data_IF_130486415831
#
_entry.id   IF_130486415831
#
_cell.length_a   1.000
_cell.length_b   1.000
_cell.length_c   1.000
_cell.angle_alpha   90.00
_cell.angle_beta   90.00
_cell.angle_gamma   90.00
#
_symmetry.space_group_name_H-M   'P 1'
#
loop_
_entity.id
_entity.type
_entity.pdbx_description
1 polymer ?
#
# COMPACT_ATOMS: atom_id res chain seq x y z
N UNK A 1 2.75 -54.27 24.23
CA UNK A 1 2.48 -53.04 24.73
C UNK A 1 3.68 -52.18 25.01
N UNK A 2 4.00 -50.93 23.92
CA UNK A 2 4.85 -50.14 24.42
C UNK A 2 5.57 -49.00 23.13
N UNK A 3 4.73 -49.45 22.00
CA UNK A 3 5.34 -48.85 20.78
C UNK A 3 4.45 -48.04 20.04
N UNK A 4 3.23 -47.62 20.46
CA UNK A 4 2.06 -46.89 20.16
C UNK A 4 1.89 -45.31 20.92
N UNK A 5 2.80 -45.15 21.91
CA UNK A 5 2.79 -44.08 22.28
C UNK A 5 4.39 -43.03 21.77
N UNK A 6 4.73 -43.34 20.88
CA UNK A 6 6.44 -42.32 20.88
C UNK A 6 5.66 -41.62 19.15
N UNK A 7 4.61 -41.86 18.34
CA UNK A 7 3.93 -41.19 17.43
C UNK A 7 3.28 -40.10 17.32
N UNK A 8 2.84 -40.01 18.56
CA UNK A 8 1.68 -38.72 19.18
C UNK A 8 2.19 -37.30 19.65
N UNK A 9 3.54 -37.46 19.84
CA UNK A 9 4.33 -36.44 20.05
C UNK A 9 5.01 -35.78 19.25
N UNK A 10 4.75 -35.88 17.97
CA UNK A 10 5.84 -34.86 16.75
C UNK A 10 4.98 -34.10 16.35
N UNK A 11 3.48 -33.85 16.37
CA UNK A 11 2.20 -33.50 14.99
C UNK A 11 2.02 -31.73 15.37
N UNK A 12 2.45 -31.81 16.83
CA UNK A 12 1.89 -30.36 17.04
C UNK A 12 2.62 -28.91 17.21
N UNK A 13 3.66 -29.10 16.43
CA UNK A 13 4.79 -28.04 16.29
C UNK A 13 4.84 -27.55 14.93
N UNK A 14 3.52 -27.34 13.84
CA UNK A 14 3.67 -26.42 13.22
C UNK A 14 2.67 -25.13 13.34
N UNK A 15 2.85 -24.91 14.78
CA UNK A 15 2.82 -23.42 14.20
C UNK A 15 3.02 -22.38 13.26
N UNK A 16 1.91 -22.25 12.83
CA UNK A 16 1.86 -20.73 11.58
C UNK A 16 2.29 -19.51 12.18
N UNK A 17 3.69 -19.16 11.97
CA UNK A 17 4.22 -18.45 11.98
C UNK A 17 3.54 -17.09 10.53
N UNK A 18 2.50 -16.42 11.23
CA UNK A 18 1.72 -16.00 9.92
C UNK A 18 2.50 -14.20 10.41
N UNK A 19 3.66 -14.28 9.69
CA UNK A 19 4.28 -13.06 8.95
C UNK A 19 3.23 -12.42 8.17
N UNK A 20 2.48 -11.23 8.69
CA UNK A 20 1.86 -10.13 7.90
C UNK A 20 2.45 -9.82 7.21
N UNK A 21 2.84 -9.84 5.84
CA UNK A 21 3.59 -9.30 4.98
C UNK A 21 3.00 -7.87 4.31
N UNK A 22 3.75 -6.47 5.41
CA UNK A 22 3.49 -5.53 4.53
C UNK A 22 3.42 -5.17 3.22
N UNK A 23 2.39 -5.09 2.30
CA UNK A 23 2.51 -4.77 0.83
C UNK A 23 3.56 -4.06 0.05
N UNK A 24 4.44 -3.18 1.10
CA UNK A 24 4.82 -2.49 0.30
C UNK A 24 6.40 -2.41 1.60
N UNK A 25 7.06 -3.17 1.74
CA UNK A 25 8.39 -2.92 1.82
C UNK A 25 9.39 -1.98 2.28
N UNK A 26 8.75 -0.97 3.01
CA UNK A 26 10.48 -0.04 2.76
C UNK A 26 9.60 1.29 1.80
N UNK A 27 10.88 1.98 1.19
CA UNK A 27 10.43 2.95 0.24
C UNK A 27 10.28 2.20 -1.08
N UNK A 28 9.74 2.73 -1.60
CA UNK A 28 8.84 2.41 -3.11
C UNK A 28 9.41 3.59 -3.69
N UNK A 29 9.90 3.21 -5.22
CA UNK A 29 10.21 4.27 -6.70
C UNK A 29 8.68 4.40 -6.86
N UNK A 30 8.45 5.32 -6.87
CA UNK A 30 6.78 5.57 -7.91
C UNK A 30 7.20 7.36 -8.75
N UNK A 31 5.70 6.99 -9.71
CA UNK A 31 5.90 8.41 -10.13
C UNK A 31 4.68 8.76 -10.02
N UNK A 32 4.25 10.09 -9.31
CA UNK A 32 3.39 10.91 -9.32
C UNK A 32 2.56 11.30 -10.25
N UNK A 33 1.30 10.74 -10.16
CA UNK A 33 0.37 10.94 -11.21
C UNK A 33 -0.92 11.73 -10.92
N UNK A 34 -1.13 13.25 -11.05
CA UNK A 34 -2.14 14.17 -10.76
C UNK A 34 -3.02 14.49 -11.99
N UNK A 35 -4.20 14.13 -11.48
CA UNK A 35 -5.09 14.63 -12.96
C UNK A 35 -6.51 15.28 -12.00
N UNK A 36 -7.90 15.39 -12.28
CA UNK A 36 -8.81 15.77 -12.00
C UNK A 36 -9.57 15.16 -11.31
N UNK A 37 -9.01 13.70 -11.09
CA UNK A 37 -9.79 12.49 -9.90
C UNK A 37 -8.91 12.56 -8.71
N UNK A 38 -8.01 12.95 -8.54
CA UNK A 38 -6.93 12.75 -7.27
C UNK A 38 -5.28 12.80 -7.50
N UNK A 39 -4.47 12.43 -6.53
CA UNK A 39 -3.36 12.49 -6.96
C UNK A 39 -3.08 10.65 -6.42
N UNK A 40 -1.92 10.60 -7.26
CA UNK A 40 -1.73 9.09 -6.85
C UNK A 40 -0.34 8.71 -6.94
N UNK A 41 0.21 8.06 -6.13
CA UNK A 41 1.49 7.64 -6.54
C UNK A 41 1.34 6.02 -7.76
N UNK A 42 2.27 5.53 -8.47
CA UNK A 42 2.10 4.98 -9.04
C UNK A 42 3.49 3.85 -9.20
N UNK A 43 3.08 2.70 -8.98
CA UNK A 43 4.51 1.87 -8.13
C UNK A 43 4.07 0.84 -9.12
N UNK A 44 4.83 -0.04 -9.99
CA UNK A 44 4.74 -1.44 -10.96
C UNK A 44 3.71 -1.07 -11.57
N UNK A 45 3.15 -0.29 -12.25
CA UNK A 45 2.17 0.31 -12.85
C UNK A 45 0.65 -0.29 -12.10
N UNK A 46 0.74 0.02 -11.40
CA UNK A 46 -0.64 0.54 -10.52
C UNK A 46 -0.15 1.85 -10.01
N UNK A 47 -1.61 2.02 -9.67
CA UNK A 47 -1.82 3.68 -9.14
C UNK A 47 -2.71 3.38 -7.92
N UNK A 48 -2.16 3.99 -6.51
CA UNK A 48 -2.66 4.34 -5.58
C UNK A 48 -3.01 6.02 -5.03
N UNK A 49 -4.27 5.80 -4.70
CA UNK A 49 -4.63 6.88 -4.55
C UNK A 49 -4.55 7.61 -2.57
N UNK A 50 -3.52 8.55 -2.79
CA UNK A 50 -3.06 9.66 -1.63
C UNK A 50 -4.09 10.27 -1.24
N UNK A 51 -4.57 10.01 0.20
CA UNK A 51 -5.27 10.09 1.17
C UNK A 51 -5.10 11.49 1.53
N UNK A 52 -3.87 11.41 2.37
CA UNK A 52 -3.57 12.46 2.81
C UNK A 52 -2.83 13.81 2.09
N UNK A 53 -3.45 14.37 1.16
CA UNK A 53 -2.71 15.19 -0.12
C UNK A 53 -1.91 16.08 0.25
N UNK A 54 -2.21 16.84 1.12
CA UNK A 54 -1.13 17.89 2.02
C UNK A 54 0.08 17.49 1.74
N UNK A 55 0.56 16.28 1.77
CA UNK A 55 2.65 15.65 1.68
C UNK A 55 2.48 15.96 0.85
N UNK A 56 1.62 15.87 -0.42
CA UNK A 56 1.89 15.95 -1.73
C UNK A 56 2.45 17.55 -2.50
N UNK A 57 2.06 18.43 -1.54
CA UNK A 57 2.23 19.71 -1.71
C UNK A 57 3.80 19.99 -2.43
N UNK A 58 3.92 20.62 -3.54
CA UNK A 58 5.15 20.54 -4.34
C UNK A 58 6.02 19.64 -5.30
N UNK A 59 4.82 18.14 -5.21
CA UNK A 59 5.02 17.18 -6.21
C UNK A 59 4.14 17.95 -7.21
N UNK A 60 4.54 17.59 -8.37
CA UNK A 60 4.00 17.55 -9.79
C UNK A 60 3.44 16.20 -10.60
N UNK A 61 2.49 16.42 -11.58
CA UNK A 61 2.34 14.90 -12.00
C UNK A 61 3.80 14.55 -13.04
N UNK A 62 4.32 13.51 -13.10
CA UNK A 62 5.22 12.92 -13.71
C UNK A 62 6.56 12.93 -12.86
N UNK A 63 6.08 13.11 -11.57
CA UNK A 63 7.75 13.81 -10.74
C UNK A 63 7.87 11.82 -10.19
N UNK A 64 9.12 11.49 -10.33
CA UNK A 64 9.83 10.19 -9.72
C UNK A 64 9.92 10.71 -8.19
N UNK A 65 9.58 9.62 -7.77
CA UNK A 65 9.61 9.98 -6.45
C UNK A 65 9.97 8.82 -5.57
N UNK A 66 11.01 8.95 -4.33
CA UNK A 66 10.80 7.79 -3.24
C UNK A 66 10.13 7.87 -2.26
N UNK A 67 8.55 6.75 -2.14
CA UNK A 67 7.66 7.04 -0.57
C UNK A 67 7.43 6.08 -0.25
N UNK A 68 7.24 6.44 1.31
CA UNK A 68 6.95 5.44 2.12
C UNK A 68 5.56 5.25 2.53
N UNK A 69 4.70 4.27 1.96
CA UNK A 69 3.05 4.53 2.79
C UNK A 69 2.71 3.44 3.19
N UNK A 70 1.49 3.08 3.73
CA UNK A 70 0.74 1.93 4.18
C UNK A 70 -0.72 2.18 3.43
N UNK A 71 -1.08 0.96 3.00
CA UNK A 71 -2.43 0.73 2.29
C UNK A 71 -3.88 0.96 3.72
N UNK A 72 -4.67 1.86 3.58
CA UNK A 72 -6.17 2.05 4.03
C UNK A 72 -7.15 1.48 3.59
N UNK A 73 -7.81 0.98 4.02
CA UNK A 73 -9.39 0.78 3.77
C UNK A 73 -10.40 1.79 3.05
N UNK A 74 -9.89 2.77 4.32
CA UNK A 74 -11.05 3.79 3.57
C UNK A 74 -10.21 5.15 3.49
N UNK A 75 -10.35 6.03 2.94
CA UNK A 75 -9.96 7.53 3.09
C UNK A 75 -10.98 8.32 3.63
N UNK A 76 -10.60 9.57 4.53
CA UNK A 76 -11.64 10.26 5.67
C UNK A 76 -11.78 11.68 5.13
N UNK A 77 -10.19 11.87 4.20
CA UNK A 77 -9.99 12.74 3.37
C UNK A 77 -10.39 13.23 1.69
N UNK A 78 -11.46 12.52 1.52
CA UNK A 78 -11.53 12.57 0.10
C UNK A 78 -12.26 13.80 -0.38
N UNK A 79 -11.84 14.54 -1.34
CA UNK A 79 -11.58 15.37 -2.14
C UNK A 79 -12.29 14.41 -3.23
N UNK A 80 -13.96 15.02 -3.44
CA UNK A 80 -14.56 14.10 -4.72
C UNK A 80 -14.00 14.67 -6.52
N UNK A 81 -13.95 13.91 -7.32
CA UNK A 81 -13.54 14.38 -8.47
C UNK A 81 -14.55 15.37 -9.06
N UNK A 82 -13.38 16.30 -9.84
CA UNK A 82 -13.93 18.01 -10.25
C UNK A 82 -14.45 17.77 -11.36
N UNK A 83 -14.17 16.63 -12.35
CA UNK A 83 -14.45 16.12 -13.67
C UNK A 83 -15.11 14.70 -13.91
N UNK A 84 -15.93 14.69 -15.14
CA UNK A 84 -16.60 12.80 -15.36
C UNK A 84 -15.24 12.16 -15.83
N UNK A 85 -13.80 12.27 -14.91
CA UNK A 85 -13.22 10.95 -15.49
C UNK A 85 -13.08 9.52 -14.66
N UNK A 86 -13.16 8.61 -15.00
CA UNK A 86 -12.75 7.53 -13.90
C UNK A 86 -11.29 7.30 -14.13
N UNK A 87 -10.70 7.29 -13.20
CA UNK A 87 -9.35 7.17 -13.03
C UNK A 87 -9.41 5.20 -12.30
N UNK A 88 -8.89 4.58 -12.82
CA UNK A 88 -8.55 3.26 -11.68
C UNK A 88 -7.61 3.30 -10.90
N UNK A 89 -7.42 2.85 -9.34
CA UNK A 89 -6.81 2.63 -8.83
C UNK A 89 -6.83 1.47 -8.02
N UNK A 90 -5.55 0.95 -7.35
CA UNK A 90 -5.85 -0.41 -6.22
C UNK A 90 -6.32 -0.43 -5.08
N UNK A 91 -6.04 0.90 -4.29
CA UNK A 91 -6.34 1.31 -3.46
C UNK A 91 -5.60 2.59 -2.63
N UNK A 92 -6.71 2.91 -2.02
CA UNK A 92 -6.18 4.23 -0.77
C UNK A 92 -4.61 4.03 -0.43
N UNK A 93 -3.55 5.30 -0.08
CA UNK A 93 -2.69 4.42 0.59
C UNK A 93 -2.90 6.03 1.55
N UNK A 94 -2.24 5.86 2.63
CA UNK A 94 -1.42 7.08 3.63
C UNK A 94 0.44 7.27 3.44
N UNK A 95 0.42 8.29 2.97
CA UNK A 95 1.67 8.72 2.55
C UNK A 95 2.68 8.93 4.16
N UNK A 96 4.14 8.30 4.63
CA UNK A 96 4.41 8.16 5.61
C UNK A 96 5.86 9.26 5.46
N UNK A 97 6.44 9.13 4.43
CA UNK A 97 7.38 10.06 3.76
C UNK A 97 7.62 9.69 2.23
N UNK A 98 8.08 11.05 1.87
CA UNK A 98 8.43 11.37 0.13
C UNK A 98 9.39 12.00 -0.02
N UNK A 99 10.31 11.71 -0.92
CA UNK A 99 11.55 12.77 -1.30
C UNK A 99 11.88 12.22 -2.89
N UNK A 100 12.38 13.10 -3.81
CA UNK A 100 12.84 13.49 -5.17
C UNK A 100 14.03 12.96 -5.08
#
# INVERSE_FOLDING_TARGET
MKSLYIFTLFSFLLVLSGCKKDDFPGTQEAVVVVDCTGTYLRVQNKDYNVCNIKIMAGFQDGDHVKATFTKIKECKEVQGPICDMLHPYESWIEVKAIKK
#
